data_IF_377159044938
#
_entry.id   IF_377159044938
#
_cell.length_a   1.000
_cell.length_b   1.000
_cell.length_c   1.000
_cell.angle_alpha   90.00
_cell.angle_beta   90.00
_cell.angle_gamma   90.00
#
_symmetry.space_group_name_H-M   'P 1'
#
loop_
_entity.id
_entity.type
_entity.pdbx_description
1 polymer ?
#
# COMPACT_ATOMS: atom_id res chain seq x y z
N UNK A 1 -13.88 3.04 1.18
CA UNK A 1 -12.58 3.92 0.93
C UNK A 1 -11.48 3.38 2.14
N UNK A 2 -9.94 3.88 1.51
CA UNK A 2 -9.08 3.54 2.05
C UNK A 2 -8.23 4.82 2.53
N UNK A 3 -8.06 5.22 3.83
CA UNK A 3 -6.89 5.95 4.64
C UNK A 3 -5.50 5.72 4.14
N UNK A 4 -4.85 6.88 4.12
CA UNK A 4 -3.41 6.92 3.70
C UNK A 4 -2.65 6.21 5.17
N UNK A 5 -3.29 6.08 6.29
CA UNK A 5 -3.15 5.07 7.85
C UNK A 5 -3.43 3.69 7.09
N UNK A 6 -4.45 3.50 7.26
CA UNK A 6 -4.82 2.11 6.31
C UNK A 6 -4.02 1.37 5.69
N UNK A 7 -3.63 2.27 4.63
CA UNK A 7 -2.61 2.02 4.05
C UNK A 7 -1.13 1.43 4.31
N UNK A 8 -0.75 2.22 5.43
CA UNK A 8 0.33 2.40 5.99
C UNK A 8 0.58 0.94 6.99
N UNK A 9 -0.67 0.92 7.61
CA UNK A 9 -0.45 -0.35 8.53
C UNK A 9 -1.23 -1.79 7.70
N UNK A 10 -1.68 -1.72 6.18
CA UNK A 10 -1.73 -2.95 5.70
C UNK A 10 0.28 -2.95 5.28
N UNK A 11 0.49 -2.11 4.97
CA UNK A 11 2.11 -2.19 4.57
C UNK A 11 3.00 -3.47 5.74
N UNK A 12 2.46 -2.58 6.41
CA UNK A 12 3.52 -3.08 8.26
C UNK A 12 3.11 -4.56 8.43
N UNK A 13 2.01 -4.75 8.73
CA UNK A 13 1.22 -6.18 8.85
C UNK A 13 1.55 -7.44 7.64
N UNK A 14 1.57 -6.52 6.25
CA UNK A 14 1.96 -7.62 5.53
C UNK A 14 3.11 -7.84 4.77
N UNK A 15 4.54 -8.02 5.31
CA UNK A 15 5.68 -8.05 4.78
C UNK A 15 5.89 -7.51 4.33
N UNK A 16 5.63 -6.01 4.04
CA UNK A 16 6.17 -5.00 3.13
C UNK A 16 7.43 -4.36 3.96
N UNK A 17 8.26 -4.46 3.24
CA UNK A 17 9.35 -3.30 4.20
C UNK A 17 9.76 -2.41 3.50
N UNK A 18 9.78 -1.45 4.41
CA UNK A 18 10.10 0.58 4.28
C UNK A 18 11.38 0.50 3.99
N UNK A 19 11.47 1.12 2.97
CA UNK A 19 12.99 1.46 1.58
C UNK A 19 13.36 2.85 1.92
N UNK A 20 12.42 3.51 1.56
CA UNK A 20 12.96 5.12 1.97
C UNK A 20 11.75 5.84 2.43
N UNK A 21 11.67 6.62 3.53
CA UNK A 21 11.03 7.41 4.39
C UNK A 21 12.07 8.69 4.57
N UNK A 22 10.74 9.72 3.93
CA UNK A 22 11.48 11.35 3.21
C UNK A 22 10.08 12.14 4.04
N UNK A 23 9.88 13.11 2.44
CA UNK A 23 8.33 13.07 2.79
C UNK A 23 6.93 12.44 2.49
N UNK A 24 7.31 11.11 1.87
CA UNK A 24 6.42 10.07 1.65
C UNK A 24 7.35 8.68 2.76
N UNK A 25 6.23 7.45 2.87
CA UNK A 25 6.93 6.20 3.34
C UNK A 25 6.70 5.97 1.82
N UNK A 26 7.58 4.68 1.71
CA UNK A 26 8.46 3.65 0.39
C UNK A 26 8.22 2.71 0.77
N UNK A 27 7.10 1.82 0.58
CA UNK A 27 7.57 0.37 1.07
C UNK A 27 7.59 -0.67 -0.42
N UNK A 28 8.44 -1.73 -0.33
CA UNK A 28 8.30 -2.67 -1.27
C UNK A 28 8.19 -4.02 -0.71
N UNK A 29 7.61 -4.77 -1.55
CA UNK A 29 6.71 -6.17 -1.07
C UNK A 29 7.77 -7.26 -2.66
N UNK A 30 8.49 -8.25 -1.94
CA UNK A 30 9.15 -8.86 -2.99
C UNK A 30 8.08 -10.32 -3.25
N UNK A 31 7.46 -10.73 -4.01
CA UNK A 31 6.82 -11.91 -4.57
C UNK A 31 7.54 -13.21 -4.63
N UNK A 32 7.01 -14.02 -4.31
CA UNK A 32 7.96 -15.16 -4.40
C UNK A 32 8.62 -15.78 -6.04
N UNK A 33 7.68 -15.16 -6.51
CA UNK A 33 8.01 -15.05 -8.21
C UNK A 33 9.47 -13.95 -8.50
N UNK A 34 9.74 -13.70 -7.60
CA UNK A 34 10.84 -12.76 -7.54
C UNK A 34 10.42 -11.25 -7.61
N UNK A 35 8.77 -11.29 -7.96
CA UNK A 35 8.41 -10.04 -8.61
C UNK A 35 8.28 -8.62 -7.49
N UNK A 36 8.97 -7.37 -7.74
CA UNK A 36 8.91 -5.95 -6.89
C UNK A 36 7.59 -5.51 -7.20
N UNK A 37 6.95 -5.56 -6.08
CA UNK A 37 5.71 -4.55 -5.80
C UNK A 37 6.30 -3.05 -5.07
N UNK A 38 5.91 -1.91 -5.22
CA UNK A 38 6.40 -1.03 -4.81
C UNK A 38 4.93 -0.09 -4.42
N UNK A 39 4.96 0.91 -3.48
CA UNK A 39 3.54 1.56 -2.57
C UNK A 39 4.48 2.91 -2.14
N UNK A 40 3.83 4.04 -2.42
CA UNK A 40 4.06 5.19 -1.88
C UNK A 40 2.81 5.77 -0.78
N UNK A 41 2.77 5.86 0.16
CA UNK A 41 2.37 6.17 1.35
C UNK A 41 2.58 7.57 2.01
N UNK A 42 1.32 8.27 1.56
CA UNK A 42 1.87 9.58 2.27
C UNK A 42 1.31 10.21 3.57
N UNK A 43 2.03 10.91 4.30
CA UNK A 43 2.22 10.91 5.75
C UNK A 43 0.89 11.47 6.09
N UNK A 44 -0.07 12.32 5.25
CA UNK A 44 -1.41 12.91 5.71
C UNK A 44 -2.12 12.18 6.28
N UNK A 45 -3.83 12.36 6.88
CA UNK A 45 -4.18 11.69 7.56
C UNK A 45 -5.83 11.38 6.52
N UNK A 46 -5.68 12.11 5.29
CA UNK A 46 -6.81 11.98 4.20
C UNK A 46 -7.33 10.62 3.86
N UNK A 47 -8.30 10.99 3.52
CA UNK A 47 -8.52 9.54 2.30
C UNK A 47 -7.56 9.58 1.21
N UNK A 48 -7.74 8.57 0.42
CA UNK A 48 -7.12 8.00 -0.81
C UNK A 48 -8.14 8.43 -1.81
N UNK A 49 -8.02 9.30 -2.64
CA UNK A 49 -9.26 9.45 -3.80
C UNK A 49 -9.30 8.24 -4.39
N UNK A 50 -10.75 8.01 -4.62
CA UNK A 50 -11.09 6.40 -5.27
C UNK A 50 -10.65 6.10 -6.70
N UNK A 51 -10.35 7.15 -7.28
CA UNK A 51 -9.59 6.74 -8.37
C UNK A 51 -7.99 6.34 -8.31
N UNK A 52 -7.41 7.49 -7.35
CA UNK A 52 -6.05 6.71 -7.20
C UNK A 52 -5.85 5.77 -6.49
N UNK A 53 -6.86 5.10 -5.60
CA UNK A 53 -7.45 3.96 -4.64
C UNK A 53 -7.10 3.17 -5.60
N UNK A 54 -8.14 2.85 -6.17
CA UNK A 54 -8.49 1.48 -7.76
C UNK A 54 -6.62 1.44 -8.23
N UNK A 55 -6.00 2.02 -8.76
CA UNK A 55 -4.81 2.19 -9.35
C UNK A 55 -3.90 1.60 -8.09
N UNK A 56 -3.90 1.81 -7.10
CA UNK A 56 -3.07 1.30 -5.88
C UNK A 56 -2.98 0.15 -6.03
N UNK A 57 -4.75 -0.44 -5.40
CA UNK A 57 -5.00 -1.93 -5.41
C UNK A 57 -4.85 -2.82 -6.80
N UNK A 58 -4.76 -2.32 -8.14
CA UNK A 58 -4.52 -2.90 -8.85
C UNK A 58 -2.96 -3.10 -9.47
N UNK A 59 -2.25 -2.01 -9.51
CA UNK A 59 -0.60 -1.82 -10.25
C UNK A 59 0.01 -2.04 -8.84
N UNK A 60 -0.23 -1.44 -7.73
CA UNK A 60 1.10 -1.23 -6.98
C UNK A 60 1.49 -2.87 -5.98
N UNK A 61 -0.55 -3.04 -5.04
CA UNK A 61 -0.48 -3.98 -4.59
C UNK A 61 -0.70 -5.29 -4.96
N UNK A 62 -1.52 -5.35 -6.08
CA UNK A 62 -1.61 -6.21 -6.92
C UNK A 62 -2.51 -7.35 -5.94
N UNK A 63 -4.17 -6.60 -5.78
CA UNK A 63 -4.53 -7.31 -4.65
C UNK A 63 -6.54 -6.46 -4.95
N UNK A 64 -7.11 -7.26 -4.31
CA UNK A 64 -8.52 -6.95 -4.46
C UNK A 64 -8.51 -6.00 -3.28
N UNK A 65 -10.10 -5.15 -3.07
CA UNK A 65 -9.96 -4.76 -2.24
C UNK A 65 -10.63 -5.22 -0.86
N UNK A 66 -11.45 -6.55 -0.88
CA UNK A 66 -11.94 -7.62 -0.45
C UNK A 66 -10.54 -7.95 0.52
N UNK A 67 -9.79 -8.62 -0.21
CA UNK A 67 -8.97 -9.16 0.48
C UNK A 67 -8.14 -7.97 0.92
N UNK A 68 -7.72 -6.78 0.68
CA UNK A 68 -7.17 -5.53 1.57
C UNK A 68 -7.76 -5.30 2.78
N UNK A 69 -8.84 -5.52 3.03
CA UNK A 69 -10.01 -5.36 3.82
C UNK A 69 -9.79 -6.37 4.88
N UNK A 70 -9.60 -7.59 4.65
CA UNK A 70 -9.08 -8.70 5.59
C UNK A 70 -7.64 -8.49 6.20
N UNK A 71 -7.00 -8.15 5.57
CA UNK A 71 -5.67 -7.70 6.17
C UNK A 71 -5.02 -5.81 6.73
N UNK A 72 -6.38 -5.82 6.97
CA UNK A 72 -5.80 -4.19 7.57
C UNK A 72 -6.69 -4.48 9.15
#
# INVERSE_FOLDING_TARGET
MATWKELKRYCESNDWRLYKDTDHYFYRKILPDGTVLLTKVSKGSGEIPKGLWKRILKQQLKTTQEEFNRKT
#
